data_IF_982188692402
#
_entry.id   IF_982188692402
#
_cell.length_a   1.000
_cell.length_b   1.000
_cell.length_c   1.000
_cell.angle_alpha   90.00
_cell.angle_beta   90.00
_cell.angle_gamma   90.00
#
_symmetry.space_group_name_H-M   'P 1'
#
loop_
_entity.id
_entity.type
_entity.pdbx_description
1 polymer ?
#
# COMPACT_ATOMS: atom_id res chain seq x y z
N UNK A 1 -7.48 -21.80 15.10
CA UNK A 1 -6.64 -21.57 14.12
C UNK A 1 -6.05 -20.20 14.03
N UNK A 2 -5.08 -19.69 14.25
CA UNK A 2 -4.09 -18.65 14.50
C UNK A 2 -3.73 -17.83 13.30
N UNK A 3 -3.53 -16.50 13.23
CA UNK A 3 -3.35 -15.63 12.84
C UNK A 3 -1.53 -14.54 12.70
N UNK A 4 -1.03 -14.37 11.94
CA UNK A 4 0.24 -13.63 12.66
C UNK A 4 0.02 -12.32 11.65
N UNK A 5 0.40 -11.54 13.34
CA UNK A 5 0.23 -10.03 12.93
C UNK A 5 1.40 -9.72 12.39
N UNK A 6 1.27 -8.38 11.91
CA UNK A 6 2.38 -7.62 11.31
C UNK A 6 3.99 -7.15 12.37
N UNK A 7 3.22 -7.58 13.83
CA UNK A 7 3.76 -7.23 14.81
C UNK A 7 4.67 -8.37 16.18
N UNK A 8 4.09 -9.80 14.83
CA UNK A 8 4.96 -10.83 14.99
C UNK A 8 3.55 -11.46 16.02
N UNK A 9 2.93 -10.93 17.03
CA UNK A 9 1.73 -11.82 17.94
C UNK A 9 0.66 -12.54 16.98
N UNK A 10 0.65 -13.71 17.93
CA UNK A 10 -0.78 -14.96 17.13
C UNK A 10 -1.60 -14.23 17.89
N UNK A 11 -2.82 -14.71 17.06
CA UNK A 11 -4.26 -14.15 17.36
C UNK A 11 -5.01 -15.38 16.74
N UNK A 12 -6.02 -15.61 17.57
CA UNK A 12 -7.38 -16.58 16.94
C UNK A 12 -7.67 -16.05 15.43
N UNK A 13 -8.09 -16.76 14.73
CA UNK A 13 -8.73 -16.34 13.41
C UNK A 13 -10.28 -15.56 13.54
N UNK A 14 -11.12 -14.72 13.79
CA UNK A 14 -12.50 -14.33 14.07
C UNK A 14 -12.65 -13.90 12.61
N UNK A 15 -13.77 -14.70 12.17
CA UNK A 15 -14.70 -14.21 10.92
C UNK A 15 -15.50 -12.93 11.29
N UNK A 16 -15.99 -12.71 12.28
CA UNK A 16 -16.32 -11.21 11.95
C UNK A 16 -15.27 -10.30 12.44
N UNK A 17 -14.30 -9.90 12.57
CA UNK A 17 -12.99 -9.51 12.58
C UNK A 17 -12.67 -8.98 10.85
N UNK A 18 -12.53 -10.08 10.30
CA UNK A 18 -12.83 -10.50 8.62
C UNK A 18 -13.99 -9.54 7.65
N UNK A 19 -15.20 -9.71 8.43
CA UNK A 19 -15.80 -9.08 7.90
C UNK A 19 -16.25 -7.65 8.56
N UNK A 20 -16.00 -7.49 9.12
CA UNK A 20 -15.97 -5.59 10.04
C UNK A 20 -14.73 -4.83 9.38
N UNK A 21 -14.11 -5.76 8.68
CA UNK A 21 -12.84 -5.07 7.94
C UNK A 21 -13.42 -4.89 6.73
N UNK A 22 -13.53 -5.76 6.28
CA UNK A 22 -14.45 -5.44 4.48
C UNK A 22 -15.38 -4.33 4.45
N UNK A 23 -16.27 -4.57 4.96
CA UNK A 23 -17.46 -3.54 6.00
C UNK A 23 -17.16 -2.08 5.78
N UNK A 24 -15.74 -2.32 6.75
CA UNK A 24 -15.22 -0.79 6.96
C UNK A 24 -14.63 -0.34 5.57
N UNK A 25 -14.19 -0.90 4.30
CA UNK A 25 -13.70 -0.72 2.97
C UNK A 25 -15.07 -0.68 1.72
N UNK A 26 -16.09 -1.07 2.61
CA UNK A 26 -17.37 -0.96 1.28
C UNK A 26 -17.77 0.01 1.63
N UNK A 27 -17.34 1.43 2.04
CA UNK A 27 -18.39 2.69 2.23
C UNK A 27 -18.79 3.30 0.69
N UNK A 28 -19.87 3.52 0.29
CA UNK A 28 -20.34 3.85 -1.13
C UNK A 28 -20.40 2.69 -2.19
N UNK A 29 -20.57 1.40 -1.79
CA UNK A 29 -20.33 0.62 -2.55
C UNK A 29 -21.84 0.35 -2.47
N UNK A 30 -22.25 -0.34 -3.43
CA UNK A 30 -23.62 -1.10 -3.73
C UNK A 30 -23.70 -1.89 -2.52
N UNK A 31 -24.78 -1.96 -1.36
CA UNK A 31 -25.04 -3.17 -0.67
C UNK A 31 -25.41 -4.30 -1.29
N UNK A 32 -26.52 -4.00 -2.40
CA UNK A 32 -27.37 -5.32 -2.84
C UNK A 32 -26.72 -5.95 -4.29
N UNK A 33 -25.40 -5.55 -4.83
CA UNK A 33 -24.26 -6.14 -5.32
C UNK A 33 -23.21 -6.49 -4.93
N UNK A 34 -22.53 -5.28 -3.82
CA UNK A 34 -20.91 -5.76 -3.46
C UNK A 34 -21.38 -5.91 -1.99
N UNK A 35 -21.36 -7.15 -1.57
CA UNK A 35 -22.21 -7.95 -0.25
C UNK A 35 -20.41 -8.32 0.67
N UNK A 36 -19.62 -7.76 1.70
CA UNK A 36 -18.64 -7.90 1.92
C UNK A 36 -18.63 -8.94 3.01
N UNK A 37 -19.58 -9.35 3.04
CA UNK A 37 -19.85 -10.79 3.94
C UNK A 37 -19.62 -11.81 3.36
N UNK A 38 -20.06 -11.98 1.81
CA UNK A 38 -19.50 -13.12 0.69
C UNK A 38 -17.90 -13.25 0.76
N UNK A 39 -17.75 -12.18 0.49
CA UNK A 39 -15.79 -11.82 0.18
C UNK A 39 -15.56 -12.92 1.61
N UNK A 40 -16.21 -12.41 2.62
CA UNK A 40 -14.91 -12.58 4.30
C UNK A 40 -15.67 -14.30 4.26
N UNK A 41 -16.54 -14.81 4.10
CA UNK A 41 -16.88 -16.12 3.45
C UNK A 41 -16.06 -17.14 2.86
N UNK A 42 -15.90 -16.22 1.53
CA UNK A 42 -14.60 -17.03 0.53
C UNK A 42 -13.42 -17.29 1.33
N UNK A 43 -13.12 -15.85 1.82
CA UNK A 43 -11.52 -15.59 2.46
C UNK A 43 -11.56 -17.09 3.23
N UNK A 44 -11.85 -16.52 4.63
CA UNK A 44 -12.16 -17.71 5.82
C UNK A 44 -12.10 -19.31 5.35
N UNK A 45 -13.11 -19.75 4.25
CA UNK A 45 -12.56 -21.03 3.72
C UNK A 45 -11.02 -21.26 3.09
N UNK A 46 -9.76 -20.12 2.87
CA UNK A 46 -8.96 -20.39 1.70
C UNK A 46 -7.98 -20.17 3.46
N UNK A 47 -8.65 -19.69 4.61
CA UNK A 47 -7.22 -19.20 5.61
C UNK A 47 -6.96 -20.75 6.10
N UNK A 48 -5.64 -20.81 6.28
CA UNK A 48 -4.56 -21.92 6.75
C UNK A 48 -4.00 -20.97 8.27
N UNK A 49 -3.43 -21.98 8.76
CA UNK A 49 -2.55 -22.11 10.38
C UNK A 49 -1.26 -21.22 10.18
N UNK A 50 -1.51 -20.04 10.80
CA UNK A 50 -0.32 -18.95 10.77
C UNK A 50 -0.32 -17.97 9.27
N UNK A 51 -1.26 -17.95 8.59
CA UNK A 51 -0.80 -17.51 7.63
C UNK A 51 -1.12 -15.46 8.81
N UNK A 52 -0.16 -14.66 7.67
CA UNK A 52 0.07 -13.54 8.39
C UNK A 52 -1.16 -12.32 7.98
N UNK A 53 -1.35 -11.50 9.00
CA UNK A 53 -2.22 -10.54 8.62
C UNK A 53 -2.14 -9.85 7.18
N UNK A 54 -1.15 -9.79 6.68
CA UNK A 54 -0.99 -9.25 4.86
C UNK A 54 -0.80 -10.33 3.95
N UNK A 55 -0.71 -10.85 4.48
CA UNK A 55 -1.21 -12.29 3.60
C UNK A 55 -3.00 -12.46 3.77
N UNK A 56 -3.25 -12.36 4.58
CA UNK A 56 -5.32 -12.59 4.78
C UNK A 56 -5.43 -11.10 3.80
N UNK A 57 -5.12 -10.06 4.13
CA UNK A 57 -5.10 -9.16 3.32
C UNK A 57 -5.48 -9.28 1.64
N UNK A 58 -4.27 -10.06 1.56
CA UNK A 58 -3.75 -10.23 0.01
C UNK A 58 -4.82 -11.31 -0.60
N UNK A 59 -5.41 -12.37 0.52
CA UNK A 59 -6.33 -12.93 -0.29
C UNK A 59 -7.41 -12.93 -0.57
N UNK A 60 -8.22 -11.63 0.80
CA UNK A 60 -9.25 -10.85 0.51
C UNK A 60 -9.38 -10.03 -0.76
N UNK A 61 -8.22 -9.16 -1.32
CA UNK A 61 -8.34 -8.80 -2.22
C UNK A 61 -8.31 -9.59 -3.33
N UNK A 62 -7.63 -10.53 -4.08
CA UNK A 62 -7.56 -11.02 -4.91
C UNK A 62 -9.11 -11.88 -4.76
N UNK A 63 -9.55 -12.75 -3.69
CA UNK A 63 -10.86 -12.58 -3.79
C UNK A 63 -12.02 -11.88 -4.19
N UNK A 64 -12.00 -10.49 -3.90
CA UNK A 64 -12.87 -9.46 -4.21
C UNK A 64 -12.58 -9.23 -5.27
N UNK A 65 -11.40 -9.44 -5.73
CA UNK A 65 -11.12 -9.02 -7.59
C UNK A 65 -11.21 -10.37 -8.62
N UNK A 66 -11.62 -11.48 -8.16
CA UNK A 66 -12.62 -12.59 -8.85
C UNK A 66 -13.81 -12.27 -8.90
N UNK A 67 -14.58 -11.79 -8.00
CA UNK A 67 -15.96 -11.51 -8.02
C UNK A 67 -16.24 -10.36 -8.61
N UNK A 68 -15.00 -9.47 -9.47
CA UNK A 68 -15.45 -8.32 -10.31
C UNK A 68 -16.25 -8.95 -11.47
N UNK A 69 -16.62 -10.45 -11.81
CA UNK A 69 -17.21 -10.81 -13.13
C UNK A 69 -18.74 -10.69 -12.82
N UNK A 70 -18.97 -10.38 -11.02
CA UNK A 70 -20.79 -10.54 -10.54
C UNK A 70 -21.12 -8.88 -10.65
N UNK A 71 -19.96 -7.85 -10.42
CA UNK A 71 -20.64 -6.31 -10.58
C UNK A 71 -19.02 -5.88 -10.04
N UNK A 72 -19.03 -4.45 -10.76
CA UNK A 72 -17.72 -3.99 -10.93
C UNK A 72 -17.29 -3.10 -9.54
N UNK A 73 -18.32 -3.17 -8.46
CA UNK A 73 -17.80 -3.03 -7.13
C UNK A 73 -17.00 -3.59 -6.44
N UNK A 74 -16.94 -4.45 -6.70
CA UNK A 74 -16.25 -5.68 -6.03
C UNK A 74 -14.50 -5.81 -6.68
N UNK A 75 -14.37 -4.79 -7.71
CA UNK A 75 -12.98 -4.73 -8.05
C UNK A 75 -12.63 -3.61 -7.41
N UNK A 76 -13.40 -2.47 -6.97
CA UNK A 76 -13.16 -1.38 -6.30
C UNK A 76 -13.00 -1.63 -4.78
N UNK A 77 -14.11 -2.42 -4.24
CA UNK A 77 -13.14 -3.44 -2.80
C UNK A 77 -11.92 -4.04 -2.69
N UNK A 78 -11.53 -4.35 -4.10
CA UNK A 78 -10.22 -5.10 -3.72
C UNK A 78 -9.68 -4.05 -4.24
N UNK A 79 -9.34 -2.82 -5.01
CA UNK A 79 -8.68 -2.24 -4.89
C UNK A 79 -8.12 -1.62 -3.85
N UNK A 80 -9.41 -1.21 -2.37
CA UNK A 80 -9.63 -0.22 -1.42
C UNK A 80 -8.86 -1.58 -0.33
N UNK A 81 -8.88 -2.81 -0.46
CA UNK A 81 -8.12 -3.90 0.77
C UNK A 81 -6.69 -3.79 -0.08
N UNK A 82 -6.20 -3.63 -0.82
CA UNK A 82 -4.59 -4.16 -1.08
C UNK A 82 -4.20 -2.42 -1.13
N UNK A 83 -4.78 -1.20 -1.20
CA UNK A 83 -4.39 -0.28 -1.08
C UNK A 83 -4.34 0.20 0.97
N UNK A 84 -5.45 -0.75 0.98
CA UNK A 84 -5.32 -0.11 3.07
C UNK A 84 -4.14 -1.45 3.78
N UNK A 85 -4.28 -2.21 2.65
CA UNK A 85 -2.62 -3.52 3.17
C UNK A 85 -1.58 -2.92 2.61
N UNK A 86 -0.96 -2.21 1.72
CA UNK A 86 0.21 -1.79 1.59
C UNK A 86 0.60 -0.05 2.69
N UNK A 87 -0.48 0.10 2.86
CA UNK A 87 -0.55 1.19 3.70
C UNK A 87 -0.54 1.18 5.44
N UNK A 88 -0.31 -0.16 5.63
CA UNK A 88 -0.01 -1.03 6.70
C UNK A 88 1.27 -1.61 6.75
N UNK A 89 1.92 -1.76 5.66
CA UNK A 89 3.51 -2.50 5.65
C UNK A 89 4.10 -1.05 5.32
N UNK A 90 3.87 -0.11 5.17
CA UNK A 90 4.62 0.56 4.39
C UNK A 90 5.01 2.34 5.56
N UNK A 91 5.36 3.12 5.64
CA UNK A 91 5.74 4.22 6.42
C UNK A 91 5.10 5.03 5.73
N UNK A 92 4.11 5.74 6.68
CA UNK A 92 3.25 6.86 6.41
C UNK A 92 4.01 8.02 5.63
N UNK A 93 5.46 8.64 6.67
CA UNK A 93 5.54 9.61 6.29
C UNK A 93 6.95 9.60 4.86
N UNK A 94 6.58 10.76 3.58
CA UNK A 94 7.32 10.04 3.02
C UNK A 94 8.95 10.61 2.90
N UNK A 95 9.47 11.69 3.55
CA UNK A 95 10.35 11.55 4.02
C UNK A 95 11.31 10.52 4.91
N UNK A 96 10.65 9.66 5.52
CA UNK A 96 11.15 8.99 6.71
C UNK A 96 11.17 7.51 5.73
N UNK A 97 10.39 7.26 4.44
CA UNK A 97 10.70 6.32 3.75
C UNK A 97 11.82 6.69 2.18
N UNK A 98 11.87 7.85 2.37
CA UNK A 98 12.97 8.27 1.55
C UNK A 98 14.51 8.05 2.47
N UNK A 99 14.92 8.52 3.41
CA UNK A 99 15.37 7.95 4.30
C UNK A 99 15.86 6.32 4.34
N UNK A 100 14.91 5.63 4.17
CA UNK A 100 15.56 3.89 4.19
C UNK A 100 15.52 3.57 3.02
N UNK A 101 15.19 4.21 1.65
CA UNK A 101 15.65 4.02 0.93
C UNK A 101 17.21 5.04 0.50
N UNK A 102 17.44 5.80 0.92
CA UNK A 102 19.00 6.69 0.75
C UNK A 102 19.73 5.41 1.79
N UNK A 103 19.71 5.09 2.53
CA UNK A 103 20.30 4.60 3.56
C UNK A 103 19.99 3.24 2.73
N UNK A 104 20.00 2.43 1.88
CA UNK A 104 19.69 1.22 1.81
C UNK A 104 21.03 0.43 1.52
N UNK A 105 21.11 -0.68 1.99
CA UNK A 105 22.39 -1.73 1.73
C UNK A 105 22.13 -2.87 0.97
N UNK A 106 23.08 -3.24 0.09
CA UNK A 106 22.80 -4.47 -0.32
C UNK A 106 22.88 -5.28 0.83
N UNK A 107 21.73 -6.65 0.31
CA UNK A 107 22.36 -7.74 1.24
C UNK A 107 23.23 -8.77 1.55
N UNK A 108 23.55 -8.83 -0.13
CA UNK A 108 24.80 -9.72 -0.67
C UNK A 108 26.04 -9.09 -0.60
N UNK A 109 26.07 -7.87 -0.90
CA UNK A 109 27.74 -7.20 -0.96
C UNK A 109 28.06 -6.55 0.65
N UNK A 110 26.71 -6.23 1.45
CA UNK A 110 27.41 -5.19 2.51
C UNK A 110 27.18 -3.82 1.85
N UNK A 111 27.24 -3.47 0.61
CA UNK A 111 27.79 -2.18 0.36
C UNK A 111 26.51 -1.20 0.45
N UNK A 112 26.93 0.40 0.94
CA UNK A 112 25.62 0.86 0.16
C UNK A 112 24.89 0.68 -1.29
N UNK A 113 23.97 0.85 -1.71
CA UNK A 113 23.09 0.76 -2.69
C UNK A 113 22.21 2.12 -2.42
N UNK A 114 22.62 2.69 -2.33
CA UNK A 114 21.37 4.04 -2.43
C UNK A 114 20.17 4.40 -3.72
N UNK A 115 18.72 3.85 -3.04
CA UNK A 115 18.04 4.22 -4.28
C UNK A 115 17.29 5.30 -4.58
N UNK A 116 17.81 6.73 -4.02
CA UNK A 116 17.67 7.83 -4.35
C UNK A 116 18.66 8.45 -4.59
N UNK A 117 19.11 9.51 -5.74
CA UNK A 117 20.40 10.13 -5.50
C UNK A 117 20.75 11.32 -4.57
N UNK A 118 21.69 11.31 -4.36
CA UNK A 118 22.31 12.40 -2.95
C UNK A 118 21.32 13.90 -3.65
N UNK A 119 21.63 14.52 -4.65
CA UNK A 119 21.07 15.66 -4.72
C UNK A 119 19.67 15.67 -4.60
N UNK A 120 18.64 14.87 -5.20
CA UNK A 120 17.32 14.66 -4.54
C UNK A 120 17.19 13.87 -3.23
N UNK A 121 18.38 13.68 -2.39
CA UNK A 121 17.62 13.28 -1.11
C UNK A 121 18.38 14.80 -0.24
N UNK A 122 18.91 15.28 -0.43
CA UNK A 122 19.28 17.16 0.23
C UNK A 122 18.05 17.54 -0.07
N UNK A 123 17.49 18.00 -1.59
CA UNK A 123 16.79 18.57 -1.57
C UNK A 123 15.09 18.44 -0.83
N UNK A 124 14.50 16.65 -0.77
CA UNK A 124 13.70 16.07 0.16
C UNK A 124 13.86 16.53 1.66
N UNK A 125 14.98 15.75 2.08
CA UNK A 125 15.33 16.10 3.14
C UNK A 125 15.36 17.94 4.00
N UNK A 126 16.07 18.70 3.08
CA UNK A 126 15.68 20.39 3.45
C UNK A 126 13.90 20.59 3.37
N UNK A 127 13.49 19.80 2.65
CA UNK A 127 11.71 20.32 2.81
C UNK A 127 10.71 19.43 2.94
N UNK A 128 11.31 18.59 4.01
CA UNK A 128 10.95 17.50 4.52
C UNK A 128 9.09 17.91 4.90
N UNK A 129 9.21 18.57 5.99
CA UNK A 129 7.85 19.09 6.65
C UNK A 129 6.80 19.17 5.46
N UNK A 130 7.37 20.09 4.43
CA UNK A 130 6.44 20.68 3.60
C UNK A 130 5.92 19.94 2.47
N UNK A 131 7.24 18.63 1.80
CA UNK A 131 6.87 18.07 1.13
C UNK A 131 5.71 16.60 1.88
N UNK A 132 6.28 16.16 3.43
CA UNK A 132 5.01 15.24 3.55
C UNK A 132 3.78 15.86 4.11
N UNK A 133 3.76 17.36 3.84
CA UNK A 133 2.17 18.06 4.52
C UNK A 133 1.32 17.97 3.22
N UNK A 134 2.04 18.18 1.86
CA UNK A 134 1.28 18.22 0.63
C UNK A 134 0.65 16.96 -0.02
N UNK A 135 1.08 15.82 0.95
CA UNK A 135 0.79 14.58 0.71
C UNK A 135 -0.85 13.84 0.63
N UNK A 136 -1.48 13.92 -0.27
CA UNK A 136 -2.88 13.39 0.15
C UNK A 136 -3.23 11.91 -0.30
N UNK A 137 -2.74 11.43 0.93
CA UNK A 137 -2.75 9.58 0.95
C UNK A 137 -3.93 8.74 0.68
N UNK A 138 -5.13 9.38 0.92
CA UNK A 138 -6.75 8.94 0.23
C UNK A 138 -6.78 9.18 -1.14
N UNK A 139 -5.75 9.41 -2.18
CA UNK A 139 -5.76 9.59 -3.66
C UNK A 139 -4.98 7.82 -4.10
N UNK A 140 -4.57 7.28 -3.23
CA UNK A 140 -4.19 5.75 -3.46
C UNK A 140 -5.43 4.85 -3.81
N UNK A 141 -6.89 5.30 -3.24
CA UNK A 141 -7.76 5.14 -3.08
C UNK A 141 -8.52 4.76 -4.64
N UNK A 142 -8.24 5.85 -5.32
CA UNK A 142 -8.67 6.31 -6.85
C UNK A 142 -7.46 4.60 -7.37
N UNK A 143 -6.75 4.59 -7.42
CA UNK A 143 -6.00 3.23 -8.08
C UNK A 143 -7.52 2.21 -8.13
N UNK A 144 -7.85 1.43 -9.56
CA UNK A 144 -8.25 0.37 -9.48
C UNK A 144 -7.27 -1.09 -9.13
N UNK A 145 -8.10 -2.23 -9.27
CA UNK A 145 -7.32 -3.30 -8.66
C UNK A 145 -6.20 -3.77 -9.87
N UNK A 146 -5.98 -3.80 -10.91
CA UNK A 146 -4.98 -4.08 -11.49
C UNK A 146 -4.04 -3.02 -11.73
N UNK A 147 -4.48 -1.77 -11.73
CA UNK A 147 -3.44 -0.34 -11.61
C UNK A 147 -2.46 -0.60 -11.06
N UNK A 148 -3.34 -0.89 -9.86
CA UNK A 148 -2.88 -0.76 -8.84
C UNK A 148 -1.14 -1.99 -8.37
N UNK A 149 -2.10 -3.31 -8.71
CA UNK A 149 -0.67 -4.60 -8.70
C UNK A 149 0.06 -4.41 -9.54
N UNK A 150 -0.03 -3.78 -11.18
CA UNK A 150 1.09 -2.70 -12.36
C UNK A 150 1.68 -2.07 -11.13
N UNK A 151 1.43 -0.59 -10.45
CA UNK A 151 2.76 -0.05 -9.90
C UNK A 151 3.10 -1.08 -8.89
N UNK A 152 2.78 -1.76 -8.18
CA UNK A 152 3.43 -2.56 -6.94
C UNK A 152 4.40 -3.51 -7.63
N UNK A 153 3.93 -4.11 -9.00
CA UNK A 153 4.90 -4.88 -9.29
C UNK A 153 6.24 -4.48 -9.69
N UNK A 154 6.44 -3.11 -10.60
CA UNK A 154 7.22 -2.64 -11.46
C UNK A 154 7.41 -1.47 -10.81
N UNK A 155 7.23 -0.74 -10.71
CA UNK A 155 6.84 0.93 -10.22
C UNK A 155 7.53 1.67 -8.64
N UNK A 156 6.09 0.45 -7.92
CA UNK A 156 6.85 1.46 -6.55
C UNK A 156 8.50 0.60 -6.08
N UNK A 157 9.40 1.27 -5.01
CA UNK A 157 10.33 1.04 -5.07
C UNK A 157 10.47 -0.56 -3.89
N UNK A 158 11.61 -1.11 -3.66
CA UNK A 158 11.49 -1.98 -2.39
C UNK A 158 12.69 -2.14 -2.19
N UNK A 159 13.20 -2.45 -1.10
CA UNK A 159 13.66 -2.48 0.23
C UNK A 159 14.28 -4.06 0.67
N UNK A 160 15.12 -4.85 0.58
CA UNK A 160 15.11 -6.25 0.78
C UNK A 160 13.88 -7.18 0.62
N UNK A 161 13.76 -6.68 -0.98
CA UNK A 161 12.28 -7.86 -1.55
C UNK A 161 10.98 -6.84 -1.49
N UNK A 162 10.86 -6.00 -0.21
CA UNK A 162 9.34 -5.34 0.20
C UNK A 162 9.16 -4.04 -0.04
N UNK A 163 8.12 -3.98 -0.94
CA UNK A 163 7.89 -2.63 -1.08
C UNK A 163 7.73 -1.74 -0.10
N UNK A 164 8.39 -0.64 0.35
CA UNK A 164 8.26 0.51 0.69
C UNK A 164 8.03 2.02 0.49
N UNK A 165 7.60 1.90 -0.99
CA UNK A 165 7.12 3.13 -1.28
C UNK A 165 5.51 2.86 -1.01
N UNK A 166 4.53 4.10 -1.26
CA UNK A 166 3.30 4.74 -1.90
C UNK A 166 2.88 5.10 -3.22
N UNK A 167 1.64 4.71 -4.13
CA UNK A 167 1.49 5.55 -5.26
C UNK A 167 2.07 6.96 -4.82
N UNK A 168 1.45 7.82 -4.22
CA UNK A 168 1.58 8.84 -3.65
C UNK A 168 3.28 9.56 -3.35
N UNK A 169 3.88 8.37 -2.45
CA UNK A 169 4.82 9.02 -2.46
C UNK A 169 6.08 8.85 -4.00
N UNK A 170 5.71 8.03 -4.71
CA UNK A 170 6.54 7.58 -5.80
C UNK A 170 6.07 8.62 -6.82
N UNK A 171 4.70 9.08 -6.71
CA UNK A 171 4.40 10.38 -7.37
C UNK A 171 5.46 11.86 -7.31
N UNK A 172 5.55 11.99 -5.94
CA UNK A 172 6.13 12.87 -5.32
C UNK A 172 7.79 12.61 -5.62
N UNK A 173 8.34 11.74 -5.52
CA UNK A 173 9.96 11.48 -6.08
C UNK A 173 10.10 11.37 -7.37
N UNK A 174 9.55 11.26 -7.97
CA UNK A 174 8.52 11.67 -9.52
C UNK A 174 9.26 13.48 -10.05
N UNK A 175 8.04 14.24 -9.20
CA UNK A 175 7.85 15.20 -9.01
C UNK A 175 8.78 15.97 -8.15
N UNK A 176 9.78 15.41 -7.43
CA UNK A 176 10.90 16.30 -7.13
C UNK A 176 12.20 15.75 -7.83
N UNK A 177 12.14 14.81 -8.65
CA UNK A 177 13.38 14.19 -9.61
C UNK A 177 13.41 15.32 -10.73
N UNK A 178 12.20 15.83 -11.05
CA UNK A 178 12.21 16.68 -12.23
C UNK A 178 12.63 18.00 -12.06
N UNK A 179 11.66 18.62 -10.85
CA UNK A 179 11.88 19.64 -10.25
C UNK A 179 12.79 20.40 -9.45
N UNK A 180 13.57 19.61 -8.88
CA UNK A 180 14.63 19.54 -8.57
C UNK A 180 14.09 20.61 -6.85
N UNK A 181 14.67 21.98 -6.93
CA UNK A 181 15.01 22.84 -6.06
C UNK A 181 13.59 23.89 -6.36
N UNK A 182 12.41 23.72 -7.40
CA UNK A 182 11.74 24.26 -7.65
C UNK A 182 10.57 23.97 -6.70
N UNK A 183 10.03 23.98 -5.43
CA UNK A 183 9.37 23.38 -4.79
C UNK A 183 7.45 23.84 -5.03
N UNK A 184 8.03 24.80 -5.60
CA UNK A 184 6.12 25.50 -6.07
C UNK A 184 6.27 24.71 -6.91
N UNK A 185 6.99 24.17 -8.49
CA UNK A 185 6.79 23.44 -8.98
C UNK A 185 6.03 22.43 -8.65
N UNK A 186 6.94 21.30 -7.35
CA UNK A 186 6.87 19.98 -7.21
C UNK A 186 5.08 19.85 -6.43
N UNK A 187 4.66 21.08 -6.13
CA UNK A 187 3.86 21.03 -4.67
C UNK A 187 2.10 21.48 -5.90
N UNK A 188 2.77 21.97 -6.83
CA UNK A 188 1.33 23.46 -7.72
C UNK A 188 0.30 21.62 -8.57
N UNK A 189 0.89 20.50 -9.04
CA UNK A 189 0.87 19.79 -9.50
C UNK A 189 0.21 18.37 -8.73
N UNK A 190 -0.30 18.57 -7.19
CA UNK A 190 -0.35 17.94 -6.34
C UNK A 190 -2.23 17.73 -6.01
#
# INVERSE_FOLDING_TARGET
MYVVKRDGRQEAVHFDKITARLKKLSYGLSIEHCDPVLVAQKVYAGVYKGITTSQLDELAAETAAAMTANHPDYACLAARIVVSNLHKNTKKSFSEMVKIMYNHVNDRSGLEAPLIADDVYEIIMKNAVCLDSEIIYDRDFDYDYFGFKTLERSYLLKVHGKVVERPQHMLMRVAVGIHKNDIDSVTTNS
#
